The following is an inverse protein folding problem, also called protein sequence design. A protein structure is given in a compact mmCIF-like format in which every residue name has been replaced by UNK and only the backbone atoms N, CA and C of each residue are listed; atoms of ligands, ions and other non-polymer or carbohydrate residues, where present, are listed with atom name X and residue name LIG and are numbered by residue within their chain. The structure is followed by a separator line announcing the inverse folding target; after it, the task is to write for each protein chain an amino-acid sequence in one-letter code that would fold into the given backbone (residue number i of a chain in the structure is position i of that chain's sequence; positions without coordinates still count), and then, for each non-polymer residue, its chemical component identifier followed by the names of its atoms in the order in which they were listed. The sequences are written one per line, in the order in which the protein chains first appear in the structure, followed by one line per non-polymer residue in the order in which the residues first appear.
data_IF_694611929962
#
_entry.id   IF_694611929962
#
_cell.length_a   1.000
_cell.length_b   1.000
_cell.length_c   1.000
_cell.angle_alpha   90.00
_cell.angle_beta   90.00
_cell.angle_gamma   90.00
#
_symmetry.space_group_name_H-M   'P 1'
#
loop_
_entity.id
_entity.type
_entity.pdbx_description
1 polymer ?
#
# COMPACT_ATOMS: atom_id res chain seq x y z
N UNK A 1 -33.16 12.19 4.76
CA UNK A 1 -32.43 13.12 4.55
C UNK A 1 -31.07 12.84 4.16
N UNK A 2 -29.96 13.11 3.49
CA UNK A 2 -29.21 12.32 3.10
C UNK A 2 -27.75 12.72 3.87
N UNK A 3 -27.43 12.07 4.36
CA UNK A 3 -25.76 12.62 5.87
C UNK A 3 -24.27 12.46 4.62
N UNK A 4 -23.88 13.36 4.25
CA UNK A 4 -22.21 13.26 3.99
C UNK A 4 -21.39 13.97 4.63
N UNK A 5 -20.10 12.86 4.22
CA UNK A 5 -18.90 13.42 5.10
C UNK A 5 -18.43 14.03 4.06
N UNK A 6 -17.61 15.28 4.71
CA UNK A 6 -16.85 15.96 3.89
C UNK A 6 -15.44 15.91 4.38
N UNK A 7 -14.02 15.68 3.32
CA UNK A 7 -13.09 15.56 3.56
C UNK A 7 -11.68 16.32 2.68
N UNK A 8 -11.27 18.04 3.42
CA UNK A 8 -10.94 18.56 2.88
C UNK A 8 -10.02 19.17 3.47
N UNK A 9 -8.51 19.48 3.32
CA UNK A 9 -7.39 20.26 4.61
C UNK A 9 -8.09 21.39 4.32
N UNK A 10 -8.36 22.17 3.44
CA UNK A 10 -8.77 23.56 3.04
C UNK A 10 -9.85 24.23 4.05
N UNK A 11 -9.66 24.75 4.92
CA UNK A 11 -10.23 25.07 5.77
C UNK A 11 -11.68 26.23 5.01
N UNK A 12 -11.17 26.76 3.90
CA UNK A 12 -11.83 27.70 3.01
C UNK A 12 -12.99 26.80 2.16
N UNK A 13 -12.13 25.88 1.27
CA UNK A 13 -12.77 25.06 0.62
C UNK A 13 -13.99 24.61 1.18
N UNK A 14 -13.56 23.24 2.74
CA UNK A 14 -14.58 23.01 3.37
C UNK A 14 -15.57 23.82 3.53
N UNK A 15 -15.76 24.63 4.15
CA UNK A 15 -16.48 25.76 5.10
C UNK A 15 -17.46 26.10 3.69
N UNK A 16 -17.15 26.29 2.29
CA UNK A 16 -17.59 27.05 1.49
C UNK A 16 -19.02 25.35 0.93
N UNK A 17 -17.94 24.83 1.07
CA UNK A 17 -18.84 23.18 0.25
C UNK A 17 -19.93 23.06 1.51
N UNK A 18 -19.55 22.89 2.50
CA UNK A 18 -20.08 22.64 3.55
C UNK A 18 -21.62 23.61 4.01
N UNK A 19 -21.24 24.66 4.16
CA UNK A 19 -22.47 26.05 3.89
C UNK A 19 -23.71 25.31 2.31
N UNK A 20 -22.95 25.03 1.54
CA UNK A 20 -23.44 24.77 -0.21
C UNK A 20 -24.56 23.67 0.23
N UNK A 21 -23.94 22.39 0.98
CA UNK A 21 -24.89 21.27 0.89
C UNK A 21 -25.62 21.09 2.17
N UNK A 22 -25.50 22.03 2.98
CA UNK A 22 -26.39 22.36 3.98
C UNK A 22 -27.97 23.32 3.57
N UNK A 23 -27.35 24.05 2.72
CA UNK A 23 -28.37 24.72 2.00
C UNK A 23 -29.13 23.80 1.12
N UNK A 24 -28.81 22.66 0.70
CA UNK A 24 -29.29 21.69 -0.51
C UNK A 24 -30.09 20.92 0.30
N UNK A 25 -30.48 20.85 1.58
CA UNK A 25 -31.04 20.11 2.35
C UNK A 25 -30.10 18.45 2.89
N UNK A 26 -28.94 18.75 2.85
CA UNK A 26 -28.08 17.50 3.39
C UNK A 26 -27.15 17.67 4.52
N UNK A 27 -27.46 16.72 5.40
CA UNK A 27 -26.87 16.84 6.82
C UNK A 27 -25.14 16.87 6.45
N UNK A 28 -24.59 17.31 6.93
CA UNK A 28 -22.99 17.32 6.58
C UNK A 28 -22.00 17.50 8.06
N UNK A 29 -20.69 16.34 8.12
CA UNK A 29 -19.99 16.17 8.62
C UNK A 29 -18.55 16.60 7.89
N UNK A 30 -18.12 17.91 8.65
CA UNK A 30 -17.01 18.38 8.06
C UNK A 30 -15.87 17.73 8.76
N UNK A 31 -14.51 17.52 8.51
CA UNK A 31 -13.38 17.05 8.64
C UNK A 31 -12.08 17.48 7.87
N UNK A 32 -10.99 17.75 8.31
CA UNK A 32 -9.87 18.19 7.80
C UNK A 32 -8.43 17.48 7.70
N UNK A 33 -8.76 15.87 7.95
CA UNK A 33 -7.80 15.02 8.08
C UNK A 33 -8.27 14.11 7.81
N UNK A 34 -7.43 12.70 7.52
CA UNK A 34 -7.74 11.42 7.12
C UNK A 34 -7.92 10.71 8.77
N UNK A 35 -7.39 11.06 9.28
CA UNK A 35 -7.66 10.45 10.99
C UNK A 35 -9.27 10.68 11.14
N UNK A 36 -9.51 12.02 11.53
CA UNK A 36 -10.84 12.06 11.44
C UNK A 36 -12.02 11.34 11.06
N UNK A 37 -11.60 11.56 9.66
CA UNK A 37 -12.14 11.03 8.47
C UNK A 37 -12.62 9.07 8.66
N UNK A 38 -11.62 8.72 8.53
CA UNK A 38 -11.68 7.03 9.63
C UNK A 38 -12.21 6.80 10.63
N UNK A 39 -12.33 8.02 11.58
CA UNK A 39 -12.68 8.30 12.79
C UNK A 39 -14.60 7.53 12.95
N UNK A 40 -14.35 8.72 11.86
CA UNK A 40 -15.93 9.13 11.82
C UNK A 40 -16.91 7.94 10.66
N UNK A 41 -15.98 7.60 9.78
CA UNK A 41 -16.49 6.15 8.52
C UNK A 41 -16.80 4.79 10.21
N UNK A 42 -15.50 5.00 10.61
CA UNK A 42 -16.16 4.14 11.42
C UNK A 42 -17.44 3.51 12.40
N UNK A 43 -17.73 5.11 13.03
CA UNK A 43 -18.54 4.72 14.26
C UNK A 43 -19.60 5.46 13.75
N UNK A 44 -19.91 5.94 12.64
CA UNK A 44 -21.81 6.91 11.82
C UNK A 44 -22.03 6.38 10.40
N UNK A 45 -22.84 6.15 10.54
CA UNK A 45 -23.39 6.11 8.77
C UNK A 45 -23.31 6.77 8.05
N UNK A 46 -22.85 6.85 6.48
CA UNK A 46 -23.11 8.08 5.39
C UNK A 46 -23.57 7.41 4.33
N UNK A 47 -24.03 7.96 3.64
CA UNK A 47 -25.05 8.12 2.03
C UNK A 47 -24.16 8.67 1.05
N UNK A 48 -22.64 9.83 1.47
CA UNK A 48 -22.52 10.41 0.51
C UNK A 48 -20.57 10.48 0.94
N UNK A 49 -20.08 10.00 0.68
CA UNK A 49 -18.51 11.54 0.49
C UNK A 49 -17.98 11.98 -0.71
N UNK A 50 -17.35 13.18 -0.68
CA UNK A 50 -16.77 13.79 -0.43
C UNK A 50 -15.39 14.22 -0.12
N UNK A 51 -14.21 14.02 -0.74
CA UNK A 51 -12.94 13.67 -0.16
C UNK A 51 -12.32 14.41 -1.15
N UNK A 52 -11.29 15.51 -0.73
CA UNK A 52 -10.06 15.94 -1.56
C UNK A 52 -9.12 14.85 -1.94
N UNK A 53 -8.64 14.19 -2.51
CA UNK A 53 -7.88 14.12 -3.30
C UNK A 53 -6.31 13.61 -2.21
N UNK A 54 -5.72 15.10 -1.90
CA UNK A 54 -4.75 15.52 -1.26
C UNK A 54 -5.08 16.11 0.14
N UNK A 55 -4.52 15.16 1.02
CA UNK A 55 -4.98 15.99 2.47
C UNK A 55 -4.05 15.26 3.11
N UNK A 56 -3.02 16.38 3.71
CA UNK A 56 -2.25 17.22 3.07
C UNK A 56 -1.41 16.53 1.71
N UNK A 57 -1.47 15.42 2.20
CA UNK A 57 -0.35 14.04 0.95
C UNK A 57 -1.31 14.12 -0.30
N UNK A 58 -0.35 13.65 -1.05
CA UNK A 58 -0.72 12.90 -2.40
C UNK A 58 -1.02 10.86 -1.43
N UNK A 59 -2.66 11.16 -2.09
CA UNK A 59 -2.78 9.74 -2.12
C UNK A 59 -3.89 9.66 -0.59
N UNK A 60 -3.85 10.77 0.43
CA UNK A 60 -4.17 10.50 1.85
C UNK A 60 -5.94 9.99 1.16
N UNK A 61 -6.67 10.90 0.28
CA UNK A 61 -7.85 10.57 -0.10
C UNK A 61 -8.51 9.30 -0.48
N UNK A 62 -7.12 8.20 -1.07
CA UNK A 62 -8.09 6.97 -1.54
C UNK A 62 -7.93 6.63 -0.35
N UNK A 63 -7.54 6.44 1.10
CA UNK A 63 -7.08 5.90 2.02
C UNK A 63 -8.77 5.84 2.89
N UNK A 64 -9.48 7.64 2.71
CA UNK A 64 -10.93 7.44 2.91
C UNK A 64 -12.09 7.02 2.07
N UNK A 65 -11.86 6.91 0.73
CA UNK A 65 -12.77 6.56 -0.16
C UNK A 65 -12.26 5.08 0.12
N UNK A 66 -11.49 4.24 -0.09
CA UNK A 66 -11.11 2.69 0.29
C UNK A 66 -11.78 2.22 1.72
N UNK A 67 -11.54 3.20 3.06
CA UNK A 67 -12.38 2.78 4.11
C UNK A 67 -14.02 3.32 4.28
N UNK A 68 -14.34 4.31 3.03
CA UNK A 68 -15.95 4.61 3.08
C UNK A 68 -16.04 3.12 2.30
N UNK A 69 -15.32 2.73 0.60
CA UNK A 69 -16.48 1.65 -0.13
C UNK A 69 -16.36 0.29 1.10
N UNK A 70 -15.41 -0.05 1.63
CA UNK A 70 -15.25 -0.84 2.73
C UNK A 70 -16.56 -1.20 3.85
N UNK A 71 -16.76 -0.12 4.59
CA UNK A 71 -17.67 0.06 5.32
C UNK A 71 -19.10 0.24 4.98
N UNK A 72 -19.25 1.53 3.92
CA UNK A 72 -20.54 2.10 3.67
C UNK A 72 -20.65 1.85 2.05
N UNK A 73 -20.76 0.08 1.34
CA UNK A 73 -20.48 -0.31 0.05
C UNK A 73 -21.73 0.50 -1.00
N UNK A 74 -22.67 0.97 -0.14
CA UNK A 74 -23.69 1.56 -1.24
C UNK A 74 -23.56 3.00 -1.28
N UNK A 75 -22.94 3.82 -0.35
CA UNK A 75 -22.68 5.46 -0.02
C UNK A 75 -21.35 5.85 -1.33
N UNK A 76 -22.38 6.93 -2.05
CA UNK A 76 -21.75 7.55 -3.30
C UNK A 76 -20.49 8.09 -2.96
N UNK A 77 -19.34 7.96 -3.66
CA UNK A 77 -18.30 8.58 -3.37
C UNK A 77 -17.83 9.31 -4.15
N UNK A 78 -17.05 10.63 -3.81
CA UNK A 78 -17.13 11.73 -5.35
C UNK A 78 -15.66 11.88 -4.67
N UNK A 79 -14.53 12.14 -5.58
CA UNK A 79 -13.13 12.68 -5.14
C UNK A 79 -12.95 14.12 -5.78
N UNK A 80 -12.17 14.99 -5.23
CA UNK A 80 -12.04 15.91 -5.28
C UNK A 80 -10.55 16.08 -6.04
N UNK A 81 -10.26 16.91 -7.43
CA UNK A 81 -8.48 16.56 -7.90
C UNK A 81 -8.32 17.90 -8.10
N UNK A 82 -7.57 18.57 -7.44
CA UNK A 82 -6.61 19.73 -8.29
C UNK A 82 -5.44 20.20 -9.55
N UNK A 83 -5.20 18.38 -9.64
CA UNK A 83 -4.46 18.08 -10.69
C UNK A 83 -4.66 17.08 -11.84
N UNK A 84 -5.26 17.35 -12.76
CA UNK A 84 -5.85 16.19 -13.64
C UNK A 84 -4.34 15.45 -14.57
N UNK A 85 -3.32 15.79 -14.35
CA UNK A 85 -2.26 15.58 -15.30
C UNK A 85 -1.71 14.03 -14.96
N UNK A 86 -2.45 13.39 -13.76
CA UNK A 86 -1.57 11.72 -13.70
C UNK A 86 -3.06 10.49 -14.09
N UNK A 87 -3.58 10.62 -15.31
CA UNK A 87 -4.18 9.63 -15.71
C UNK A 87 -4.19 8.18 -15.23
N UNK A 88 -3.09 7.88 -14.87
CA UNK A 88 -2.82 6.73 -14.06
C UNK A 88 -3.16 6.70 -12.85
N UNK A 89 -3.10 7.14 -11.74
CA UNK A 89 -4.18 7.11 -10.57
C UNK A 89 -5.20 7.80 -10.64
N UNK A 90 -5.50 8.55 -11.63
CA UNK A 90 -6.84 9.07 -11.80
C UNK A 90 -7.81 7.90 -12.52
N UNK A 91 -7.19 6.40 -13.27
CA UNK A 91 -7.77 5.41 -13.84
C UNK A 91 -7.85 4.33 -12.29
N UNK A 92 -6.82 4.05 -11.40
CA UNK A 92 -7.54 3.69 -10.12
C UNK A 92 -8.15 3.98 -9.02
N UNK A 93 -8.39 5.78 -8.74
CA UNK A 93 -9.42 6.18 -8.16
C UNK A 93 -11.17 5.93 -9.18
N UNK A 94 -10.77 5.76 -10.08
CA UNK A 94 -12.12 5.15 -11.13
C UNK A 94 -12.66 4.57 -11.07
N UNK A 95 -11.88 2.91 -10.34
CA UNK A 95 -12.75 1.87 -9.94
C UNK A 95 -13.22 2.00 -8.15
N UNK A 96 -13.39 2.71 -7.57
CA UNK A 96 -13.34 2.82 -6.10
C UNK A 96 -14.15 3.94 -5.65
N UNK A 97 -13.58 5.38 -6.78
CA UNK A 97 -15.35 6.72 -6.78
C UNK A 97 -16.14 6.60 -7.82
N UNK A 98 -17.04 6.59 -7.50
CA UNK A 98 -18.31 6.84 -8.45
C UNK A 98 -17.99 8.14 -9.43
N UNK A 99 -17.57 9.01 -8.93
CA UNK A 99 -16.97 10.08 -9.85
C UNK A 99 -15.71 11.17 -9.16
N UNK A 100 -14.95 11.58 -10.17
CA UNK A 100 -14.05 12.73 -10.03
C UNK A 100 -14.68 14.19 -10.80
N UNK A 101 -14.10 14.52 -9.65
CA UNK A 101 -14.30 16.31 -9.98
C UNK A 101 -12.98 17.20 -9.83
N UNK A 102 -12.34 18.16 -10.69
CA UNK A 102 -11.41 18.86 -11.30
C UNK A 102 -12.06 20.05 -10.44
N UNK A 103 -10.94 20.67 -9.59
CA UNK A 103 -11.21 22.04 -9.18
C UNK A 103 -10.43 22.89 -10.13
N UNK A 104 -10.98 24.06 -9.86
CA UNK A 104 -12.28 24.57 -9.35
C UNK A 104 -13.34 23.62 -10.03
N UNK A 105 -14.45 23.50 -8.67
CA UNK A 105 -15.52 22.79 -8.71
C UNK A 105 -16.66 23.74 -9.07
N UNK A 106 -17.42 23.76 -10.12
CA UNK A 106 -18.71 24.31 -10.70
C UNK A 106 -19.74 23.94 -9.14
N UNK A 107 -20.35 24.38 -8.47
CA UNK A 107 -21.28 24.02 -7.41
C UNK A 107 -22.85 23.57 -8.36
N UNK A 108 -22.99 24.27 -9.52
CA UNK A 108 -23.97 23.37 -10.47
C UNK A 108 -23.84 22.03 -10.40
N UNK A 109 -23.07 21.94 -11.02
CA UNK A 109 -22.72 20.45 -11.59
C UNK A 109 -21.99 19.15 -10.45
N UNK A 110 -21.56 19.84 -9.50
CA UNK A 110 -21.72 19.21 -7.98
C UNK A 110 -23.19 18.77 -7.66
N UNK A 111 -23.64 19.29 -7.46
CA UNK A 111 -25.13 19.44 -6.99
C UNK A 111 -26.03 18.46 -7.84
N UNK A 112 -26.01 18.59 -9.45
CA UNK A 112 -26.71 17.40 -10.26
C UNK A 112 -26.08 16.07 -9.82
N UNK A 113 -24.81 16.06 -9.91
CA UNK A 113 -24.20 14.78 -9.79
C UNK A 113 -24.36 14.17 -8.91
N UNK A 114 -24.65 14.97 -7.48
CA UNK A 114 -25.04 14.27 -6.24
C UNK A 114 -26.19 13.32 -6.51
N UNK A 115 -27.24 14.52 -6.99
CA UNK A 115 -29.00 14.39 -7.14
C UNK A 115 -28.40 13.08 -7.71
N UNK A 116 -28.01 12.93 -9.00
CA UNK A 116 -28.15 11.61 -9.87
C UNK A 116 -27.69 10.77 -9.44
N UNK A 117 -26.11 10.53 -8.43
CA UNK A 117 -25.93 9.36 -8.09
C UNK A 117 -26.93 8.83 -7.11
N UNK A 118 -27.43 9.64 -5.97
CA UNK A 118 -28.24 9.39 -4.92
C UNK A 118 -29.26 8.93 -5.23
N UNK A 119 -30.27 9.27 -6.65
CA UNK A 119 -31.53 8.64 -7.45
C UNK A 119 -31.05 7.33 -7.92
N UNK A 120 -29.95 7.33 -8.42
CA UNK A 120 -29.50 5.74 -8.91
C UNK A 120 -28.25 5.15 -8.93
N UNK A 121 -28.51 4.75 -7.05
CA UNK A 121 -26.76 4.04 -6.63
C UNK A 121 -26.80 3.18 -7.50
N UNK A 122 -25.78 3.28 -7.84
CA UNK A 122 -24.85 2.40 -8.43
C UNK A 122 -24.45 0.71 -7.19
N UNK A 123 -25.05 -0.31 -7.66
CA UNK A 123 -24.73 -1.34 -6.73
C UNK A 123 -23.09 -1.49 -6.75
N UNK A 124 -22.17 -1.22 -6.43
CA UNK A 124 -20.78 -1.17 -6.50
C UNK A 124 -20.71 -2.65 -6.37
N UNK A 125 -20.48 -3.69 -7.43
CA UNK A 125 -19.68 -4.86 -7.32
C UNK A 125 -18.52 -4.60 -6.18
N UNK A 126 -18.23 -5.08 -4.45
CA UNK A 126 -16.97 -5.17 -4.16
C UNK A 126 -16.21 -5.73 -5.26
N UNK A 127 -15.20 -4.66 -5.77
CA UNK A 127 -14.37 -5.53 -5.85
C UNK A 127 -13.08 -6.64 -5.12
N UNK A 128 -13.22 -7.50 -5.31
CA UNK A 128 -12.67 -8.34 -4.44
C UNK A 128 -11.17 -7.97 -3.75
N UNK A 129 -11.20 -7.80 -2.33
CA UNK A 129 -9.82 -7.45 -2.04
C UNK A 129 -8.74 -8.48 -1.84
N UNK A 130 -7.59 -8.47 -2.67
CA UNK A 130 -6.97 -10.11 -2.19
C UNK A 130 -6.07 -9.24 -0.90
N UNK A 131 -5.55 -10.22 0.19
CA UNK A 131 -4.60 -9.79 1.09
C UNK A 131 -2.98 -9.66 0.39
N UNK A 132 -2.00 -9.00 0.70
CA UNK A 132 -0.83 -8.65 0.27
C UNK A 132 -0.40 -10.13 0.32
N UNK A 133 -0.53 -10.60 1.00
CA UNK A 133 0.11 -12.48 0.22
C UNK A 133 -0.06 -12.93 -1.02
N UNK A 134 -1.76 -12.96 -1.02
CA UNK A 134 -2.67 -13.28 -2.59
C UNK A 134 -1.25 -12.65 -3.13
N UNK A 135 -1.46 -11.17 -3.45
CA UNK A 135 -1.44 -10.22 -4.42
C UNK A 135 0.37 -10.82 -4.62
N UNK A 136 0.98 -10.91 -3.59
CA UNK A 136 2.75 -10.84 -3.69
C UNK A 136 3.02 -12.72 -4.41
N UNK A 137 1.95 -13.69 -4.06
CA UNK A 137 1.96 -14.77 -4.73
C UNK A 137 1.54 -14.80 -6.56
N UNK A 138 0.47 -14.25 -6.72
CA UNK A 138 0.01 -14.00 -7.82
C UNK A 138 1.39 -13.62 -8.68
N UNK A 139 1.68 -12.55 -8.46
CA UNK A 139 2.95 -11.72 -8.96
C UNK A 139 4.47 -11.95 -8.39
N UNK A 140 4.64 -12.89 -7.95
CA UNK A 140 6.04 -13.13 -7.97
C UNK A 140 6.87 -13.18 -8.73
N UNK A 141 7.18 -13.75 -10.39
CA UNK A 141 7.88 -13.75 -11.27
C UNK A 141 7.54 -12.27 -11.64
N UNK A 142 6.65 -11.06 -11.00
CA UNK A 142 6.64 -9.90 -11.64
C UNK A 142 7.39 -9.05 -10.53
N UNK A 143 7.43 -9.16 -9.35
CA UNK A 143 8.24 -9.01 -8.33
C UNK A 143 9.41 -9.14 -8.77
N UNK A 144 9.83 -10.37 -8.96
CA UNK A 144 11.46 -11.25 -9.07
C UNK A 144 11.65 -10.49 -10.47
N UNK A 145 11.31 -10.08 -11.33
CA UNK A 145 11.43 -8.83 -13.01
C UNK A 145 12.33 -7.49 -12.14
N UNK A 146 11.42 -7.27 -11.43
CA UNK A 146 11.07 -5.38 -10.90
C UNK A 146 12.25 -5.21 -10.28
N UNK A 147 12.93 -6.72 -9.53
CA UNK A 147 13.88 -6.65 -8.61
C UNK A 147 15.26 -6.33 -9.25
N UNK A 148 15.42 -7.49 -10.55
CA UNK A 148 16.70 -7.65 -11.05
C UNK A 148 16.27 -6.59 -11.77
N UNK A 149 15.61 -5.96 -12.77
CA UNK A 149 15.69 -4.62 -13.01
C UNK A 149 16.26 -3.36 -12.53
N UNK A 150 16.25 -3.01 -11.39
CA UNK A 150 16.54 -2.60 -10.00
C UNK A 150 18.12 -2.93 -9.80
N UNK A 151 18.42 -4.32 -9.41
CA UNK A 151 20.23 -4.33 -9.27
C UNK A 151 20.83 -4.07 -9.97
N UNK A 152 20.45 -3.97 -11.83
CA UNK A 152 20.88 -3.91 -13.20
C UNK A 152 21.28 -2.47 -13.15
N UNK A 153 20.47 -1.44 -12.46
CA UNK A 153 20.89 -0.15 -11.98
C UNK A 153 21.87 -0.33 -10.72
N UNK A 154 22.43 -0.62 -10.43
CA UNK A 154 22.97 -0.45 -9.09
C UNK A 154 24.54 -1.50 -9.65
N UNK A 155 25.30 -0.36 -9.38
CA UNK A 155 26.96 -0.81 -10.06
C UNK A 155 27.74 -1.68 -9.17
N UNK A 156 27.58 -1.18 -7.86
CA UNK A 156 28.39 -1.65 -6.89
C UNK A 156 27.69 -3.73 -7.20
N UNK A 157 26.69 -3.63 -6.87
CA UNK A 157 25.78 -5.39 -7.45
C UNK A 157 26.24 -5.75 -8.45
N UNK A 158 25.96 -5.28 -9.82
CA UNK A 158 26.42 -5.50 -11.18
C UNK A 158 28.15 -6.07 -11.02
N UNK A 159 29.22 -5.21 -10.14
CA UNK A 159 30.53 -5.42 -10.21
C UNK A 159 30.29 -7.06 -10.08
N UNK A 160 29.55 -7.92 -9.58
CA UNK A 160 30.10 -9.31 -9.62
C UNK A 160 28.91 -10.05 -10.81
N UNK A 161 30.28 -10.74 -11.63
CA UNK A 161 29.46 -11.29 -12.89
C UNK A 161 28.89 -12.33 -12.86
N UNK A 162 27.47 -12.22 -11.84
CA UNK A 162 26.45 -13.37 -11.92
C UNK A 162 25.45 -13.60 -12.81
N UNK A 163 25.16 -15.04 -13.72
CA UNK A 163 24.33 -14.55 -14.54
C UNK A 163 22.57 -14.59 -14.49
N UNK A 164 21.86 -14.54 -14.77
CA UNK A 164 20.59 -14.36 -14.13
C UNK A 164 19.83 -15.08 -13.10
N UNK A 165 20.50 -16.59 -13.70
CA UNK A 165 19.98 -17.92 -12.49
C UNK A 165 20.67 -17.56 -11.35
N UNK A 166 22.14 -17.14 -11.24
CA UNK A 166 22.87 -17.55 -9.93
C UNK A 166 22.21 -16.00 -9.17
N UNK A 167 22.00 -14.95 -9.68
CA UNK A 167 21.29 -14.16 -9.41
C UNK A 167 20.18 -13.80 -8.95
N UNK A 168 19.22 -14.31 -9.71
CA UNK A 168 17.65 -13.95 -8.78
C UNK A 168 16.99 -15.92 -8.50
N UNK A 169 18.51 -16.99 -8.54
CA UNK A 169 17.54 -18.10 -7.96
C UNK A 169 16.85 -18.55 -6.66
N UNK A 170 17.90 -17.77 -5.66
CA UNK A 170 17.21 -18.21 -4.73
C UNK A 170 15.89 -17.06 -3.69
N UNK A 171 15.36 -16.03 -5.11
CA UNK A 171 14.62 -15.20 -4.84
C UNK A 171 13.15 -15.86 -4.53
N UNK A 172 12.95 -17.09 -5.22
CA UNK A 172 11.07 -17.43 -5.10
C UNK A 172 11.54 -18.22 -4.07
N UNK A 173 12.45 -19.27 -3.37
CA UNK A 173 11.88 -19.85 -1.91
C UNK A 173 12.38 -18.03 -1.10
N UNK A 174 12.69 -17.54 -1.31
CA UNK A 174 12.45 -15.72 -0.43
C UNK A 174 11.25 -15.66 0.10
N UNK A 175 11.01 -15.50 -1.18
CA UNK A 175 9.44 -14.65 -1.93
C UNK A 175 8.19 -15.71 -1.24
N UNK A 176 8.45 -16.52 -1.61
CA UNK A 176 7.96 -17.76 -0.84
C UNK A 176 7.44 -17.99 0.74
N UNK A 177 8.70 -18.15 1.56
CA UNK A 177 9.16 -18.05 2.70
C UNK A 177 7.99 -16.35 3.41
N UNK A 178 8.52 -15.14 2.87
CA UNK A 178 7.88 -13.84 3.16
C UNK A 178 6.37 -14.48 2.97
N UNK A 179 5.73 -14.50 2.01
CA UNK A 179 4.09 -14.81 1.44
C UNK A 179 3.69 -15.46 3.05
N UNK A 180 4.29 -16.40 2.81
CA UNK A 180 3.91 -17.69 4.03
C UNK A 180 4.26 -17.10 5.20
N UNK A 181 4.78 -16.02 6.02
CA UNK A 181 5.16 -15.41 6.99
C UNK A 181 3.70 -14.46 6.98
N UNK A 182 3.28 -14.08 6.12
CA UNK A 182 2.83 -12.77 6.23
C UNK A 182 1.20 -13.30 6.32
N UNK A 183 0.86 -14.62 6.02
CA UNK A 183 -0.54 -15.12 6.47
C UNK A 183 -0.49 -16.12 7.78
N UNK A 184 0.80 -15.86 8.51
CA UNK A 184 0.61 -16.03 9.78
C UNK A 184 0.56 -14.66 11.13
N UNK A 185 -0.38 -15.38 11.98
CA UNK A 185 -0.62 -14.01 12.58
C UNK A 185 0.82 -13.73 13.61
N UNK A 186 1.11 -12.48 13.89
CA UNK A 186 2.44 -12.00 14.55
C UNK A 186 3.02 -12.83 15.38
N UNK A 187 2.43 -13.31 16.42
CA UNK A 187 2.82 -13.88 17.70
C UNK A 187 3.55 -15.59 16.70
N UNK A 188 3.21 -15.97 15.75
CA UNK A 188 3.65 -17.32 14.90
C UNK A 188 4.70 -17.35 14.44
N UNK A 189 4.63 -15.68 13.73
CA UNK A 189 6.11 -15.22 12.61
C UNK A 189 7.72 -15.49 13.10
N UNK A 190 7.74 -15.55 14.56
CA UNK A 190 9.43 -15.49 15.65
C UNK A 190 10.32 -16.90 14.93
N UNK A 191 9.65 -17.71 13.46
CA UNK A 191 10.93 -18.78 13.49
C UNK A 191 12.01 -18.22 12.37
N UNK A 192 12.94 -19.01 12.39
CA UNK A 192 13.81 -19.11 11.53
C UNK A 192 13.80 -18.62 10.14
N UNK A 193 14.00 -18.26 9.49
CA UNK A 193 14.30 -18.37 7.98
C UNK A 193 15.31 -19.28 7.33
N UNK A 194 15.08 -20.23 7.27
CA UNK A 194 16.10 -20.67 6.21
C UNK A 194 16.44 -20.59 4.86
N UNK A 195 15.39 -20.13 4.42
CA UNK A 195 15.67 -19.66 2.88
C UNK A 195 16.62 -18.63 2.97
N UNK A 196 16.29 -17.47 3.92
CA UNK A 196 17.43 -15.89 4.49
C UNK A 196 18.24 -16.49 4.78
N UNK A 197 18.57 -17.45 5.64
CA UNK A 197 20.17 -17.83 5.81
C UNK A 197 20.72 -18.62 5.03
N UNK A 198 20.47 -19.13 4.29
CA UNK A 198 21.09 -20.30 3.42
C UNK A 198 21.35 -19.17 2.00
N UNK A 199 20.65 -18.61 1.46
CA UNK A 199 20.83 -16.90 0.72
C UNK A 199 22.12 -16.16 1.35
N UNK A 200 22.38 -15.36 2.96
CA UNK A 200 23.35 -14.79 3.25
C UNK A 200 24.43 -15.92 3.08
N UNK A 201 24.93 -17.39 3.33
CA UNK A 201 25.60 -18.48 2.98
C UNK A 201 25.82 -18.12 1.26
N UNK A 202 25.03 -18.41 0.30
CA UNK A 202 24.92 -18.02 -1.13
C UNK A 202 25.82 -17.33 -1.58
N UNK A 203 25.17 -15.55 -0.76
CA UNK A 203 26.00 -14.30 -1.24
C UNK A 203 27.26 -14.56 -1.27
N UNK A 204 27.82 -14.90 0.13
CA UNK A 204 29.06 -15.02 0.65
C UNK A 204 29.99 -15.90 0.06
N UNK A 205 29.63 -16.88 -0.66
CA UNK A 205 30.61 -17.74 -1.94
C UNK A 205 30.71 -16.93 -2.97
N UNK A 206 29.44 -16.11 -3.58
CA UNK A 206 29.64 -15.20 -4.78
C UNK A 206 30.48 -14.34 -4.39
N UNK A 207 31.04 -14.10 -3.26
CA UNK A 207 31.98 -12.62 -3.13
C UNK A 207 30.98 -11.30 -2.77
N UNK A 208 30.14 -11.29 -2.67
CA UNK A 208 29.44 -10.08 -2.13
C UNK A 208 30.01 -9.46 -0.71
N UNK A 209 30.04 -8.08 -0.50
CA UNK A 209 30.01 -7.88 0.67
C UNK A 209 29.11 -7.67 1.68
N UNK A 210 29.03 -7.40 3.03
CA UNK A 210 27.97 -7.72 3.37
C UNK A 210 26.69 -6.11 3.18
N UNK A 211 27.64 -5.08 3.13
CA UNK A 211 26.86 -3.80 2.26
C UNK A 211 25.62 -4.23 1.13
N UNK A 212 26.64 -4.54 -0.07
CA UNK A 212 26.10 -5.58 -1.24
C UNK A 212 24.55 -6.55 -0.58
N UNK A 213 24.74 -7.25 0.69
CA UNK A 213 23.45 -7.94 1.27
C UNK A 213 22.53 -7.19 1.33
N UNK A 214 22.98 -6.27 2.46
CA UNK A 214 21.92 -5.16 2.89
C UNK A 214 21.12 -4.93 1.72
N UNK A 215 21.94 -3.74 0.76
CA UNK A 215 21.49 -3.67 -0.88
C UNK A 215 20.67 -4.21 -1.17
N UNK A 216 20.67 -5.72 -1.55
CA UNK A 216 19.87 -6.75 -1.92
C UNK A 216 18.39 -7.02 -1.71
N UNK A 217 18.61 -6.60 -0.12
CA UNK A 217 17.33 -6.68 0.84
C UNK A 217 16.76 -5.01 0.70
N UNK A 218 17.41 -4.53 0.38
CA UNK A 218 16.61 -2.59 0.03
C UNK A 218 15.89 -3.07 -1.05
N UNK A 219 16.40 -3.27 -2.13
CA UNK A 219 16.21 -3.44 -3.48
C UNK A 219 14.22 -4.83 -3.01
N UNK A 220 14.98 -5.38 -2.66
CA UNK A 220 13.59 -6.68 -2.63
C UNK A 220 12.54 -5.67 -1.61
N UNK A 221 12.78 -4.96 -1.12
CA UNK A 221 11.24 -4.28 0.02
C UNK A 221 10.94 -3.12 -1.44
N UNK A 222 11.57 -2.49 -1.97
CA UNK A 222 11.27 -1.90 -3.14
C UNK A 222 10.67 -2.52 -4.20
N UNK A 223 10.83 -3.19 -4.72
CA UNK A 223 9.93 -4.20 -5.45
C UNK A 223 8.74 -4.85 -4.90
N UNK A 224 8.67 -5.59 -3.72
CA UNK A 224 7.59 -6.05 -2.82
C UNK A 224 6.29 -4.71 -2.92
N UNK A 225 6.87 -3.59 -2.75
CA UNK A 225 5.95 -2.19 -2.91
C UNK A 225 5.51 -1.59 -4.22
N UNK A 226 6.34 -1.93 -5.07
CA UNK A 226 6.21 -1.64 -6.19
C UNK A 226 4.98 -2.68 -6.71
N UNK A 227 5.31 -4.00 -6.27
CA UNK A 227 4.08 -4.79 -6.97
C UNK A 227 2.88 -4.73 -6.03
N UNK A 228 2.38 -4.06 -5.27
CA UNK A 228 1.29 -3.83 -4.42
C UNK A 228 1.31 -2.40 -4.65
N UNK A 229 2.23 -1.41 -5.28
CA UNK A 229 1.47 -0.27 -6.35
C UNK A 229 0.75 -0.57 -7.67
N UNK A 230 1.47 -1.49 -8.08
CA UNK A 230 0.89 -1.80 -9.25
C UNK A 230 -0.70 -2.72 -9.12
N UNK A 231 -1.06 -3.39 -8.09
CA UNK A 231 -2.25 -3.39 -7.29
C UNK A 231 -2.68 -2.65 -6.58
N UNK A 232 -2.87 -1.96 -6.67
CA UNK A 232 -3.66 -0.71 -5.85
C UNK A 232 -5.05 -1.26 -5.65
N UNK A 233 -5.51 -1.42 -7.06
CA UNK A 233 -7.13 -1.92 -6.89
C UNK A 233 -8.06 -3.12 -6.02
N UNK A 234 -7.17 -3.99 -5.97
CA UNK A 234 -6.77 -4.76 -5.19
C UNK A 234 -6.52 -4.51 -3.73
N UNK A 235 -5.97 -3.63 -3.61
CA UNK A 235 -5.45 -3.89 -2.09
C UNK A 235 -6.75 -3.23 -1.51
N UNK A 236 -6.95 -3.90 0.08
CA UNK A 236 -7.52 -3.15 1.03
C UNK A 236 -7.42 -2.31 2.02
N UNK A 237 -7.31 -1.06 1.71
CA UNK A 237 -6.62 0.28 1.96
C UNK A 237 -6.92 0.14 3.25
N UNK A 238 -7.99 0.03 4.16
CA UNK A 238 -8.12 -0.27 5.73
C UNK A 238 -7.18 -1.11 6.35
N UNK A 239 -6.25 -2.00 5.68
CA UNK A 239 -5.53 -2.88 6.15
C UNK A 239 -3.88 -2.41 5.82
N UNK A 240 -3.96 -1.67 4.63
CA UNK A 240 -2.25 -1.49 4.30
C UNK A 240 -1.51 -0.73 4.79
N UNK A 241 -1.40 0.05 5.62
CA UNK A 241 -0.73 0.37 6.54
C UNK A 241 -0.24 -0.70 7.21
N UNK A 242 -1.00 -1.47 8.05
CA UNK A 242 -0.29 -2.88 9.21
C UNK A 242 0.27 -3.79 8.11
N UNK A 243 -0.24 -4.05 6.59
CA UNK A 243 0.36 -4.96 5.73
C UNK A 243 1.96 -4.44 5.51
N UNK A 244 1.80 -2.86 5.38
CA UNK A 244 3.01 -2.31 4.89
C UNK A 244 4.21 -2.73 6.07
N UNK A 245 3.95 -2.76 7.47
CA UNK A 245 4.50 -2.49 8.79
C UNK A 245 5.22 -4.14 9.20
N UNK A 246 3.78 -5.21 8.08
CA UNK A 246 4.03 -6.41 8.55
C UNK A 246 5.34 -6.91 7.73
N UNK A 247 5.25 -6.20 5.81
CA UNK A 247 6.22 -6.70 5.18
C UNK A 247 7.64 -6.04 5.97
N UNK A 248 7.89 -5.11 5.95
CA UNK A 248 9.14 -4.16 6.84
C UNK A 248 10.04 -5.28 7.70
N UNK A 249 8.76 -5.46 8.55
CA UNK A 249 9.25 -6.42 9.84
C UNK A 249 9.77 -7.56 9.18
N UNK A 250 9.28 -8.26 8.38
CA UNK A 250 9.32 -9.36 7.62
C UNK A 250 10.47 -9.31 6.97
N UNK A 251 10.58 -8.60 6.10
CA UNK A 251 11.59 -8.26 5.23
C UNK A 251 13.25 -7.67 6.04
N UNK A 252 13.23 -7.44 7.26
CA UNK A 252 14.53 -7.04 7.87
C UNK A 252 14.80 -7.95 9.25
N UNK A 253 13.52 -8.83 9.51
CA UNK A 253 13.61 -10.68 9.77
C UNK A 253 14.40 -11.25 9.19
N UNK A 254 14.27 -11.13 7.56
CA UNK A 254 15.35 -12.47 6.28
C UNK A 254 16.59 -11.39 6.57
N UNK A 255 17.04 -10.27 6.37
CA UNK A 255 17.96 -10.28 6.39
C UNK A 255 18.72 -10.10 7.65
N UNK A 256 18.45 -10.34 8.90
CA UNK A 256 18.98 -10.43 10.08
C UNK A 256 19.52 -12.46 10.08
N UNK A 257 18.35 -12.52 9.78
CA UNK A 257 18.85 -14.10 8.79
C UNK A 257 20.17 -14.72 8.48
N UNK A 258 19.74 -13.93 6.64
CA UNK A 258 20.73 -13.68 5.49
C UNK A 258 21.91 -13.13 6.40
N UNK A 259 22.30 -12.28 7.07
CA UNK A 259 23.76 -11.66 7.74
C UNK A 259 24.22 -12.77 8.67
N UNK A 260 23.27 -13.51 9.71
CA UNK A 260 23.67 -14.61 10.54
C UNK A 260 24.66 -15.97 9.54
N UNK A 261 23.28 -16.25 8.49
CA UNK A 261 24.03 -17.33 7.05
C UNK A 261 25.85 -16.13 6.34
N UNK A 262 25.46 -15.31 6.51
CA UNK A 262 26.94 -14.79 6.06
C UNK A 262 27.60 -14.98 6.62
N UNK A 263 27.63 -14.39 8.19
CA UNK A 263 28.69 -13.97 9.24
C UNK A 263 29.45 -15.60 9.18
N UNK A 264 28.14 -16.67 8.96
CA UNK A 264 29.00 -18.17 9.51
C UNK A 264 28.73 -18.47 10.66
N UNK A 265 29.16 -19.06 11.29
CA UNK A 265 28.99 -20.31 13.08
C UNK A 265 30.09 -19.39 13.77
N UNK A 266 29.34 -18.48 14.56
CA UNK A 266 30.78 -17.83 15.24
C UNK A 266 31.40 -18.64 15.60
N UNK A 267 33.27 -19.10 15.78
CA UNK A 267 33.74 -19.79 16.51
C UNK A 267 33.27 -19.68 18.18
N UNK A 268 33.08 -20.93 18.72
CA UNK A 268 32.85 -20.57 20.33
C UNK A 268 34.23 -19.93 20.90
N UNK A 269 33.97 -19.20 21.84
CA UNK A 269 35.14 -18.69 22.48
C UNK A 269 35.19 -20.13 23.62
N UNK A 270 36.13 -20.44 23.40
CA UNK A 270 36.66 -21.67 24.47
C UNK A 270 37.12 -20.36 25.33
N UNK A 271 36.50 -20.00 26.37
CA UNK A 271 37.02 -19.11 27.93
C UNK A 271 37.64 -20.76 28.44
N UNK A 272 38.61 -21.08 28.35
CA UNK A 272 39.36 -21.71 29.34
C UNK A 272 39.69 -20.58 30.43
N UNK A 273 38.75 -21.18 31.69
CA UNK A 273 38.90 -21.03 32.75
C UNK A 273 40.03 -21.31 33.26
N UNK A 274 41.25 -20.09 33.81
CA UNK A 274 42.61 -20.41 34.30
C UNK A 274 42.12 -19.55 35.51
#
# INVERSE_FOLDING_TARGET
MSRVLLADDDDAVRDMLRTMLERDGFEVVAVGCVRDALARIAAENFDVLLSDLHMPRAGDGFTIVSAMRHTHPQAVTLVLSGYPALDEALAAIRLQADEILVKPIEIASLRAILHEKLANPVAHRQLPTESVASILEHDLDATIRDWMALVEQDEELTCIPLNFKDRTGHLPNLLTDLIWRLRLPPIARANISNAARQHGELRRKQGYTAAMLVEESRILQVSIFNTLQNNLTKVDFSKLLLDVVAIADEVDSQLKQAMLGYIGPTPRATWSAA
#
